data_IF_486233094728
#
_entry.id   IF_486233094728
#
_cell.length_a   1.000
_cell.length_b   1.000
_cell.length_c   1.000
_cell.angle_alpha   90.00
_cell.angle_beta   90.00
_cell.angle_gamma   90.00
#
_symmetry.space_group_name_H-M   'P 1'
#
loop_
_entity.id
_entity.type
_entity.pdbx_description
1 polymer ?
#
# COMPACT_ATOMS: atom_id res chain seq x y z
N UNK A 1 11.03 -24.51 -14.76
CA UNK A 1 10.43 -23.94 -13.41
C UNK A 1 9.05 -23.13 -13.58
N UNK A 2 8.11 -23.94 -12.79
CA UNK A 2 7.20 -23.19 -12.74
C UNK A 2 7.36 -22.24 -11.39
N UNK A 3 7.55 -21.38 -11.33
CA UNK A 3 7.78 -20.00 -10.17
C UNK A 3 6.16 -20.07 -9.57
N UNK A 4 6.26 -19.96 -8.25
CA UNK A 4 4.46 -19.26 -8.22
C UNK A 4 5.21 -17.88 -7.35
N UNK A 5 4.20 -16.88 -7.54
CA UNK A 5 4.77 -15.65 -7.42
C UNK A 5 3.21 -14.76 -6.76
N UNK A 6 3.70 -14.62 -5.87
CA UNK A 6 2.99 -14.04 -4.60
C UNK A 6 3.01 -12.52 -4.42
N UNK A 7 1.84 -11.95 -3.77
CA UNK A 7 2.07 -10.38 -3.42
C UNK A 7 1.32 -10.17 -1.97
N UNK A 8 1.49 -8.89 -1.31
CA UNK A 8 0.55 -8.51 -0.28
C UNK A 8 -0.72 -8.02 -0.94
N UNK A 9 -0.48 -7.15 -1.69
CA UNK A 9 -1.67 -6.54 -2.47
C UNK A 9 -1.54 -6.71 -4.08
N UNK A 10 -3.08 -6.89 -4.63
CA UNK A 10 -3.08 -6.48 -6.05
C UNK A 10 -3.95 -5.43 -6.22
N UNK A 11 -3.70 -4.91 -7.22
CA UNK A 11 -5.01 -4.24 -8.09
C UNK A 11 -5.10 -4.74 -9.19
N UNK A 12 -6.32 -4.28 -9.84
CA UNK A 12 -7.20 -5.08 -10.97
C UNK A 12 -6.55 -5.64 -11.94
N UNK A 13 -5.58 -4.57 -12.38
CA UNK A 13 -4.75 -4.60 -13.69
C UNK A 13 -3.71 -5.47 -13.57
N UNK A 14 -3.16 -6.01 -12.11
CA UNK A 14 -1.76 -6.25 -12.05
C UNK A 14 -2.42 -7.98 -11.12
N UNK A 15 -3.60 -8.45 -10.88
CA UNK A 15 -4.34 -9.33 -10.25
C UNK A 15 -3.76 -10.37 -11.50
N UNK A 16 -3.89 -10.76 -12.64
CA UNK A 16 -3.69 -11.63 -13.72
C UNK A 16 -2.41 -12.16 -13.80
N UNK A 17 -1.34 -11.54 -13.09
CA UNK A 17 -0.06 -12.08 -13.31
C UNK A 17 0.34 -12.28 -12.20
N UNK A 18 -0.16 -12.79 -10.70
CA UNK A 18 0.13 -13.35 -9.70
C UNK A 18 -0.53 -14.59 -9.49
N UNK A 19 -0.23 -15.75 -8.83
CA UNK A 19 -0.66 -16.76 -8.44
C UNK A 19 -1.37 -16.25 -7.01
N UNK A 20 -0.70 -15.31 -6.03
CA UNK A 20 -1.49 -15.43 -4.91
C UNK A 20 -1.51 -14.32 -4.25
N UNK A 21 -2.73 -13.31 -3.57
CA UNK A 21 -2.46 -12.23 -3.01
C UNK A 21 -3.26 -11.86 -1.96
N UNK A 22 -3.01 -11.29 -0.74
CA UNK A 22 -3.82 -11.39 0.36
C UNK A 22 -4.93 -9.93 0.22
N UNK A 23 -4.47 -8.91 -0.23
CA UNK A 23 -5.69 -7.65 -0.05
C UNK A 23 -5.52 -7.19 -1.69
N UNK A 24 -7.19 -7.54 -2.09
CA UNK A 24 -7.40 -6.58 -3.27
C UNK A 24 -7.33 -5.33 -3.04
N UNK A 25 -6.75 -4.36 -4.41
CA UNK A 25 -7.18 -2.53 -3.80
C UNK A 25 -8.00 -2.04 -5.18
N UNK A 26 -8.35 -1.31 -4.55
CA UNK A 26 -8.45 -0.48 -6.15
C UNK A 26 -8.01 0.59 -6.98
N UNK A 27 -8.38 0.12 -8.19
CA UNK A 27 -7.15 0.63 -9.08
C UNK A 27 -6.99 2.10 -8.86
N UNK A 28 -7.54 2.91 -8.30
CA UNK A 28 -7.24 4.69 -8.06
C UNK A 28 -7.27 4.47 -6.45
N UNK A 29 -6.89 3.20 -5.73
CA UNK A 29 -6.13 3.94 -4.26
C UNK A 29 -4.92 3.82 -4.60
N UNK A 30 -4.40 4.62 -3.82
CA UNK A 30 -2.44 5.43 -2.99
C UNK A 30 -3.01 4.49 -1.85
N UNK A 31 -1.48 3.76 -1.96
CA UNK A 31 -1.68 3.15 -0.96
C UNK A 31 -0.33 3.44 0.07
N UNK A 32 -0.38 3.84 1.33
CA UNK A 32 1.10 4.10 2.08
C UNK A 32 1.53 3.47 2.65
N UNK A 33 2.81 3.11 2.28
CA UNK A 33 3.45 2.07 2.73
C UNK A 33 4.19 2.06 4.02
N UNK A 34 4.11 1.56 5.39
CA UNK A 34 4.85 1.89 6.51
C UNK A 34 6.08 2.29 6.52
N UNK A 35 7.03 1.99 5.46
CA UNK A 35 8.54 2.49 5.03
C UNK A 35 7.89 3.33 4.06
N UNK A 36 7.23 3.86 3.81
CA UNK A 36 7.54 5.29 3.02
C UNK A 36 6.94 6.49 4.28
N UNK A 37 6.17 6.25 5.15
CA UNK A 37 5.90 6.71 6.28
C UNK A 37 7.01 7.14 7.21
N UNK A 38 7.92 8.34 6.98
CA UNK A 38 8.98 8.78 8.24
C UNK A 38 7.99 9.77 9.34
N UNK A 39 8.07 9.56 10.73
CA UNK A 39 7.74 10.25 11.68
C UNK A 39 8.28 11.73 11.59
N UNK A 40 7.45 12.20 11.45
CA UNK A 40 7.42 14.19 11.18
C UNK A 40 6.82 14.77 12.40
N UNK A 41 7.39 15.74 12.91
CA UNK A 41 6.73 16.89 13.58
C UNK A 41 5.61 17.10 12.79
N UNK A 42 4.68 17.38 13.98
CA UNK A 42 3.59 18.08 13.19
C UNK A 42 3.06 19.32 14.37
N UNK A 43 3.03 20.39 13.89
CA UNK A 43 2.49 21.37 14.98
C UNK A 43 1.12 21.36 15.28
N UNK A 44 1.30 21.39 17.03
CA UNK A 44 -0.31 21.21 18.36
C UNK A 44 -0.78 22.22 17.36
N UNK A 45 -2.58 21.82 17.28
CA UNK A 45 -3.40 22.33 16.62
C UNK A 45 -4.00 23.73 17.73
N UNK A 46 -3.04 23.93 18.55
CA UNK A 46 -3.53 24.93 19.76
C UNK A 46 -2.05 25.63 20.19
N UNK A 47 -2.20 27.25 20.11
CA UNK A 47 -0.89 27.58 20.69
C UNK A 47 -0.36 28.81 20.59
N UNK A 48 -1.17 29.49 19.88
CA UNK A 48 -1.04 30.68 19.41
C UNK A 48 -2.28 31.93 19.95
N UNK A 49 -2.67 31.55 20.98
CA UNK A 49 -3.95 32.06 21.65
C UNK A 49 -3.34 32.97 22.84
#
# INVERSE_FOLDING_TARGET
PNSHFATVYAKPSGEPQVDTFITGVSQDTWIFFPWDMALQYVEPYRGKD
#
